data_IF_215121978277
#
_entry.id   IF_215121978277
#
_cell.length_a   1.000
_cell.length_b   1.000
_cell.length_c   1.000
_cell.angle_alpha   90.00
_cell.angle_beta   90.00
_cell.angle_gamma   90.00
#
_symmetry.space_group_name_H-M   'P 1'
#
loop_
_entity.id
_entity.type
_entity.pdbx_description
1 polymer ?
#
# COMPACT_ATOMS: atom_id res chain seq x y z
N UNK A 1 8.73 -9.21 -5.64
CA UNK A 1 7.34 -9.95 -5.06
C UNK A 1 7.31 -11.24 -5.45
N UNK A 2 6.43 -11.93 -4.38
CA UNK A 2 6.87 -13.30 -4.64
C UNK A 2 5.13 -14.16 -4.84
N UNK A 3 4.12 -12.87 -4.05
CA UNK A 3 2.99 -13.78 -4.39
C UNK A 3 1.84 -12.63 -4.22
N UNK A 4 1.49 -11.56 -5.39
CA UNK A 4 0.91 -10.66 -5.11
C UNK A 4 -1.09 -10.94 -5.29
N UNK A 5 -1.47 -12.14 -5.98
CA UNK A 5 -2.64 -12.61 -5.86
C UNK A 5 -2.96 -13.23 -4.42
N UNK A 6 -2.35 -13.31 -3.52
CA UNK A 6 -3.29 -14.26 -2.16
C UNK A 6 -2.48 -13.04 -1.26
N UNK A 7 -2.05 -11.81 -1.70
CA UNK A 7 -0.86 -11.13 -0.94
C UNK A 7 -1.18 -9.84 -0.64
N UNK A 8 -1.90 -8.60 0.14
CA UNK A 8 -2.10 -7.55 0.37
C UNK A 8 -0.62 -6.88 1.07
N UNK A 9 -0.50 -5.75 1.68
CA UNK A 9 0.21 -5.24 2.52
C UNK A 9 -0.44 -4.05 3.04
N UNK A 10 -1.04 -3.97 4.06
CA UNK A 10 -1.71 -3.14 4.89
C UNK A 10 -0.85 -2.13 5.66
N UNK A 11 -0.83 -0.82 5.38
CA UNK A 11 0.14 0.50 6.03
C UNK A 11 -0.05 1.85 6.95
N UNK A 12 0.19 1.87 7.23
CA UNK A 12 0.23 3.73 7.54
C UNK A 12 0.95 4.25 6.93
N UNK A 13 0.45 5.18 5.74
CA UNK A 13 1.20 5.87 5.18
C UNK A 13 1.51 7.22 5.15
N UNK A 14 2.43 7.99 5.52
CA UNK A 14 2.60 9.73 5.59
C UNK A 14 2.72 10.15 4.22
N UNK A 15 2.03 11.36 3.94
CA UNK A 15 2.49 12.03 2.78
C UNK A 15 3.28 12.78 2.77
N UNK A 16 3.58 14.00 1.51
CA UNK A 16 4.70 15.23 1.33
C UNK A 16 3.63 15.68 2.60
N UNK A 17 2.93 15.94 2.63
CA UNK A 17 2.12 16.82 3.82
C UNK A 17 1.65 16.89 4.68
N UNK A 18 2.11 15.48 5.13
CA UNK A 18 2.64 14.96 7.17
C UNK A 18 1.17 14.41 7.43
N UNK A 19 0.30 14.31 6.10
CA UNK A 19 -1.15 13.70 6.43
C UNK A 19 -1.06 12.32 6.47
N UNK A 20 -0.79 11.52 7.75
CA UNK A 20 -1.36 10.09 8.03
C UNK A 20 -2.33 9.56 7.37
N UNK A 21 -2.12 8.42 6.40
CA UNK A 21 -3.58 7.55 5.89
C UNK A 21 -3.26 6.31 6.10
N UNK A 22 -4.62 5.31 6.38
CA UNK A 22 -4.23 3.92 5.76
C UNK A 22 -4.43 3.45 4.78
N UNK A 23 -3.12 2.45 4.21
CA UNK A 23 -3.71 2.08 2.94
C UNK A 23 -3.29 0.47 2.37
N UNK A 24 -4.22 0.15 2.01
CA UNK A 24 -4.09 -1.38 1.02
C UNK A 24 -3.59 -1.39 -0.12
N UNK A 25 -2.03 -1.63 -0.04
CA UNK A 25 -1.51 -2.14 -1.32
C UNK A 25 -1.10 -3.40 -1.98
N UNK A 26 -1.24 -3.64 -3.02
CA UNK A 26 -0.68 -5.06 -4.23
C UNK A 26 0.56 -4.08 -4.27
N UNK A 27 2.04 -4.69 -4.24
CA UNK A 27 2.81 -3.86 -4.13
C UNK A 27 3.51 -5.01 -5.77
N UNK A 28 4.06 -3.82 -7.00
CA UNK A 28 4.41 -4.59 -8.23
C UNK A 28 6.04 -5.11 -8.46
N UNK A 29 7.00 -3.82 -7.72
CA UNK A 29 7.70 -3.43 -7.49
C UNK A 29 8.54 -2.59 -7.13
N UNK A 30 10.12 -2.67 -6.40
CA UNK A 30 11.14 -1.63 -5.94
C UNK A 30 11.30 -0.99 -7.15
N UNK A 31 11.23 0.61 -7.16
CA UNK A 31 11.32 1.48 -7.78
C UNK A 31 12.40 2.66 -7.37
N UNK A 32 13.82 1.88 -7.15
CA UNK A 32 15.03 2.07 -6.58
C UNK A 32 15.23 1.44 -4.76
N UNK A 33 16.02 2.32 -4.21
CA UNK A 33 16.51 1.39 -3.17
C UNK A 33 15.17 2.19 -1.61
N UNK A 34 14.57 3.21 -1.72
CA UNK A 34 13.80 3.66 -1.01
C UNK A 34 12.29 3.92 -1.49
N UNK A 35 11.90 3.29 -2.50
CA UNK A 35 10.50 3.16 -3.34
C UNK A 35 9.83 2.08 -3.69
N UNK A 36 8.84 1.95 -3.70
CA UNK A 36 8.02 0.72 -4.47
C UNK A 36 6.73 1.11 -5.07
N UNK A 37 6.69 0.38 -6.06
CA UNK A 37 5.32 0.87 -7.23
C UNK A 37 4.63 0.07 -6.55
N UNK A 38 3.27 -0.02 -6.31
CA UNK A 38 1.83 -0.76 -6.07
C UNK A 38 0.72 0.10 -6.27
N UNK A 39 0.19 -1.55 -6.54
CA UNK A 39 -1.57 -0.21 -7.08
C UNK A 39 -2.19 -0.56 -5.58
N UNK A 40 -2.71 0.84 -5.60
CA UNK A 40 -3.57 1.23 -4.19
C UNK A 40 -4.66 1.07 -4.59
N UNK A 41 -5.56 -0.11 -3.42
CA UNK A 41 -6.89 -0.37 -3.52
C UNK A 41 -7.46 0.92 -2.90
N UNK A 42 -7.28 1.45 -1.96
CA UNK A 42 -7.70 2.78 -1.91
C UNK A 42 -7.93 3.69 -2.48
N UNK A 43 -7.28 4.16 -3.41
CA UNK A 43 -7.24 5.12 -4.84
C UNK A 43 -7.31 4.42 -5.93
N UNK A 44 -7.46 3.62 -6.05
CA UNK A 44 -8.08 2.59 -7.63
C UNK A 44 -6.69 2.95 -8.51
N UNK A 45 -5.47 2.93 -8.43
CA UNK A 45 -4.14 3.47 -9.26
C UNK A 45 -3.53 2.89 -8.82
N UNK A 46 -2.59 2.75 -9.56
CA UNK A 46 -0.56 2.58 -9.52
C UNK A 46 -0.25 3.88 -8.74
N UNK A 47 0.10 3.94 -7.63
CA UNK A 47 1.22 4.96 -7.26
C UNK A 47 2.54 4.56 -7.01
N UNK A 48 3.48 5.46 -6.32
CA UNK A 48 4.91 5.21 -6.20
C UNK A 48 4.26 5.46 -4.63
N UNK A 49 5.66 4.79 -3.13
CA UNK A 49 5.08 4.74 -2.17
C UNK A 49 6.53 4.90 -1.97
N UNK A 50 7.25 5.70 -0.71
CA UNK A 50 8.64 5.79 0.12
C UNK A 50 8.60 4.84 1.04
N UNK A 51 9.62 3.78 1.58
CA UNK A 51 9.67 2.78 2.38
C UNK A 51 9.66 4.17 4.19
N UNK A 52 10.26 4.51 3.62
CA UNK A 52 10.52 5.58 5.25
C UNK A 52 9.71 6.00 5.65
N UNK A 53 8.49 6.44 4.95
CA UNK A 53 7.16 6.85 5.12
C UNK A 53 5.97 5.95 5.32
N UNK A 54 6.35 4.92 5.31
CA UNK A 54 5.58 3.42 5.91
C UNK A 54 5.79 2.71 7.46
N UNK A 55 4.74 3.10 8.05
CA UNK A 55 4.44 2.44 9.39
C UNK A 55 3.31 1.53 9.33
N UNK A 56 2.90 0.71 10.55
CA UNK A 56 2.03 -0.39 11.06
C UNK A 56 2.05 -1.46 9.60
N UNK A 57 3.02 -1.87 9.19
CA UNK A 57 3.10 -2.54 8.23
C UNK A 57 2.75 -4.09 8.68
N UNK A 58 1.33 -4.84 7.46
CA UNK A 58 1.10 -5.90 7.99
C UNK A 58 1.27 -6.40 6.81
N UNK A 59 1.29 -7.68 6.35
CA UNK A 59 0.51 -8.77 5.52
C UNK A 59 -0.73 -9.05 6.07
N UNK A 60 -1.76 -9.18 4.64
CA UNK A 60 -2.69 -9.55 4.60
C UNK A 60 -3.43 -10.74 3.39
N UNK A 61 -4.25 -10.90 3.92
CA UNK A 61 -4.75 -12.08 2.55
C UNK A 61 -5.59 -11.52 1.67
N UNK A 62 -5.07 -11.36 0.50
CA UNK A 62 -5.68 -10.12 -0.53
C UNK A 62 -7.22 -10.40 -0.89
N UNK A 63 -7.74 -11.66 -0.38
CA UNK A 63 -9.44 -12.03 -0.76
C UNK A 63 -9.56 -11.05 0.23
N UNK A 64 -9.42 -10.61 1.31
CA UNK A 64 -10.57 -9.79 2.71
C UNK A 64 -10.41 -8.62 2.12
N UNK A 65 -10.18 -8.14 0.59
CA UNK A 65 -9.94 -6.57 0.48
C UNK A 65 -10.81 -6.65 -0.84
N UNK A 66 -11.76 -6.04 -1.18
CA UNK A 66 -12.53 -5.38 -2.50
C UNK A 66 -12.14 -4.07 -2.63
N UNK A 67 -11.69 -4.09 -3.91
CA UNK A 67 -11.47 -1.91 -4.52
C UNK A 67 -12.47 -1.95 -4.25
N UNK A 68 -13.46 -0.30 -4.03
CA UNK A 68 -12.37 0.64 -3.50
C UNK A 68 -12.17 0.35 -1.75
N UNK A 69 -11.03 -0.23 -0.90
CA UNK A 69 -11.30 0.00 0.48
C UNK A 69 -11.43 1.02 0.64
N UNK A 70 -12.04 1.17 1.67
CA UNK A 70 -12.48 2.52 2.38
C UNK A 70 -11.94 2.73 4.19
N UNK A 71 -11.41 3.49 4.72
CA UNK A 71 -11.20 3.01 5.83
C UNK A 71 -12.01 4.41 6.28
N UNK A 72 -12.28 4.41 8.14
CA UNK A 72 -13.17 5.67 8.72
C UNK A 72 -11.95 6.82 8.26
N UNK A 73 -12.19 7.84 8.18
CA UNK A 73 -11.62 8.88 8.52
C UNK A 73 -11.23 9.46 10.03
#
# INVERSE_FOLDING_TARGET
MRDPDNWVVELSYNDARGKQTRRVVSPIRFAGQDRFLALCLCAEACRQFRIDRCSDVQLKPAHEYVMPVAFPA
#
